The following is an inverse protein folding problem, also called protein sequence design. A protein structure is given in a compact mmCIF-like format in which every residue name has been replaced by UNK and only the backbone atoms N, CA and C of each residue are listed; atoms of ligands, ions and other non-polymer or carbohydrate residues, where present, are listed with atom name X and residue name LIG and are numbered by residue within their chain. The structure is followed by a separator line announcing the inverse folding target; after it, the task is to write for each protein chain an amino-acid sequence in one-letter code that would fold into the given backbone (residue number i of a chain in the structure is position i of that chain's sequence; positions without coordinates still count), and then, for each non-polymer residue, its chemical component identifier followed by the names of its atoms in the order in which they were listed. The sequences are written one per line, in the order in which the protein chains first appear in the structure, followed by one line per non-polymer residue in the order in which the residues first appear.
data_IF_333987606891
#
_entry.id   IF_333987606891
#
_cell.length_a   1.000
_cell.length_b   1.000
_cell.length_c   1.000
_cell.angle_alpha   90.00
_cell.angle_beta   90.00
_cell.angle_gamma   90.00
#
_symmetry.space_group_name_H-M   'P 1'
#
loop_
_entity.id
_entity.type
_entity.pdbx_description
1 polymer ?
#
# COMPACT_ATOMS: atom_id res chain seq x y z
N UNK A 1 -18.69 8.66 4.79
CA UNK A 1 -19.18 7.25 4.60
C UNK A 1 -19.92 7.63 6.35
N UNK A 2 -20.64 5.99 6.53
CA UNK A 2 -21.23 6.25 8.02
C UNK A 2 -20.02 5.42 8.95
N UNK A 3 -20.32 5.53 9.98
CA UNK A 3 -19.55 5.20 11.45
C UNK A 3 -19.41 3.59 11.43
N UNK A 4 -20.26 3.45 11.21
CA UNK A 4 -20.38 1.64 11.38
C UNK A 4 -19.84 0.87 9.95
N UNK A 5 -19.12 2.21 8.94
CA UNK A 5 -18.74 0.93 7.61
C UNK A 5 -17.56 0.47 8.34
N UNK A 6 -16.60 -0.44 8.15
CA UNK A 6 -15.31 -1.00 7.66
C UNK A 6 -14.75 -0.93 6.71
N UNK A 7 -14.69 0.69 6.52
CA UNK A 7 -13.46 1.32 5.31
C UNK A 7 -12.94 2.31 5.74
N UNK A 8 -12.25 2.93 4.80
CA UNK A 8 -11.73 4.50 4.72
C UNK A 8 -11.90 4.73 3.56
N UNK A 9 -11.62 6.61 3.41
CA UNK A 9 -11.29 7.20 2.41
C UNK A 9 -10.42 8.57 2.15
N UNK A 10 -10.06 8.64 1.32
CA UNK A 10 -10.22 10.43 0.43
C UNK A 10 -10.83 11.00 -0.43
N UNK A 11 -11.23 12.33 0.11
CA UNK A 11 -11.89 12.90 -0.98
C UNK A 11 -11.05 14.38 -1.42
N UNK A 12 -10.60 14.07 -2.93
CA UNK A 12 -10.22 15.49 -3.12
C UNK A 12 -10.61 16.39 -3.05
N UNK A 13 -11.70 17.04 -3.19
CA UNK A 13 -12.33 18.13 -3.62
C UNK A 13 -12.73 18.96 -2.08
N UNK A 14 -12.62 18.07 -0.94
CA UNK A 14 -12.49 18.92 0.44
C UNK A 14 -10.83 18.04 0.85
N UNK A 15 -10.17 17.72 0.25
CA UNK A 15 -8.83 17.49 0.28
C UNK A 15 -8.78 16.88 2.01
N UNK A 16 -9.78 15.84 1.82
CA UNK A 16 -9.81 15.34 3.60
C UNK A 16 -9.66 13.84 3.38
N UNK A 17 -8.96 12.63 4.48
CA UNK A 17 -9.15 11.54 4.70
C UNK A 17 -9.77 11.90 5.75
N UNK A 18 -10.66 10.63 5.85
CA UNK A 18 -11.72 9.76 6.39
C UNK A 18 -11.72 8.21 7.34
N UNK A 19 -11.85 8.23 8.59
CA UNK A 19 -11.70 6.84 9.32
C UNK A 19 -12.64 6.62 10.33
N UNK A 20 -14.13 6.38 9.82
CA UNK A 20 -15.34 5.49 9.71
C UNK A 20 -14.52 4.70 11.59
N UNK A 21 -15.56 4.99 12.53
CA UNK A 21 -14.88 4.21 13.84
C UNK A 21 -15.02 2.93 13.78
N UNK A 22 -15.74 2.30 13.25
CA UNK A 22 -15.53 0.94 12.63
C UNK A 22 -14.42 0.05 11.59
N UNK A 23 -13.88 1.27 11.42
CA UNK A 23 -12.13 0.26 10.95
C UNK A 23 -11.23 0.56 11.96
N UNK A 24 -11.69 1.43 13.05
CA UNK A 24 -10.35 1.66 14.07
C UNK A 24 -10.78 0.38 14.91
N UNK A 25 -10.30 -0.56 14.54
CA UNK A 25 -10.70 -2.13 15.95
C UNK A 25 -9.53 -2.84 14.93
N UNK A 26 -9.43 -3.97 15.82
CA UNK A 26 -8.63 -5.66 15.29
C UNK A 26 -9.20 -5.75 13.83
N UNK A 27 -8.41 -6.41 13.07
CA UNK A 27 -6.85 -6.34 13.36
C UNK A 27 -6.42 -4.87 12.79
N UNK A 28 -6.72 -3.87 12.11
CA UNK A 28 -6.42 -2.45 12.02
C UNK A 28 -5.84 -2.00 13.49
N UNK A 29 -6.12 -1.14 14.14
CA UNK A 29 -5.74 -0.92 15.61
C UNK A 29 -6.69 -1.72 16.97
N UNK A 30 -5.17 -1.84 17.75
CA UNK A 30 -5.42 -2.41 19.05
C UNK A 30 -4.97 -1.11 20.03
N UNK A 31 -5.00 -0.82 21.11
CA UNK A 31 -3.94 0.08 21.98
C UNK A 31 -3.71 -0.85 22.92
N UNK A 32 -3.77 -1.82 22.89
CA UNK A 32 -3.08 -2.76 23.63
C UNK A 32 -1.99 -3.67 22.78
N UNK A 33 -1.79 -3.84 21.88
CA UNK A 33 -1.46 -4.21 20.88
C UNK A 33 -0.03 -4.05 20.92
N UNK A 34 1.18 -4.27 20.34
CA UNK A 34 2.70 -3.72 19.57
C UNK A 34 2.46 -2.91 18.65
N UNK A 35 2.68 -2.12 18.56
CA UNK A 35 2.79 -0.54 17.84
C UNK A 35 3.63 -0.79 16.34
N UNK A 36 4.48 -2.11 15.98
CA UNK A 36 4.46 -2.70 14.59
C UNK A 36 3.65 -3.21 14.35
N UNK A 37 2.39 -3.79 14.41
CA UNK A 37 1.37 -4.24 14.07
C UNK A 37 0.47 -3.11 14.11
N UNK A 38 -0.01 -2.13 14.87
CA UNK A 38 -0.92 -1.03 14.45
C UNK A 38 0.03 0.00 13.47
N UNK A 39 1.09 0.15 13.41
CA UNK A 39 1.47 0.51 12.38
C UNK A 39 1.64 -0.22 10.84
N UNK A 40 1.51 -1.22 10.94
CA UNK A 40 1.48 -2.11 9.33
C UNK A 40 0.46 -2.48 9.41
N UNK A 41 -1.11 -1.73 9.85
CA UNK A 41 -2.02 -2.14 10.02
C UNK A 41 -2.76 -0.82 9.20
N UNK A 42 -3.56 -0.40 10.85
CA UNK A 42 -4.26 1.10 10.49
C UNK A 42 -3.74 2.43 10.23
N UNK A 43 -1.59 1.72 10.45
CA UNK A 43 -0.86 3.15 10.32
C UNK A 43 -0.64 2.95 8.44
N UNK A 44 -0.61 1.90 7.84
CA UNK A 44 -0.59 1.86 6.53
C UNK A 44 -2.15 2.41 5.63
N UNK A 45 -3.16 1.77 6.27
CA UNK A 45 -4.33 2.77 5.50
C UNK A 45 -4.53 4.11 6.00
N UNK A 46 -4.20 4.65 7.21
CA UNK A 46 -3.46 6.43 7.25
C UNK A 46 -3.02 6.58 5.57
N UNK A 47 -1.67 6.17 5.93
CA UNK A 47 -0.89 6.67 4.88
C UNK A 47 -1.18 6.20 3.44
N UNK A 48 -2.06 4.92 2.94
CA UNK A 48 -2.76 4.77 1.97
C UNK A 48 -3.65 5.95 1.38
N UNK A 49 -4.35 6.47 2.40
CA UNK A 49 -5.89 7.89 2.60
C UNK A 49 -4.79 9.26 2.14
N UNK A 50 -3.55 9.00 2.71
CA UNK A 50 -2.64 10.41 2.69
C UNK A 50 -2.45 9.76 0.92
N UNK A 51 -2.09 9.00 0.72
CA UNK A 51 -1.27 8.90 -0.48
C UNK A 51 -1.84 9.39 -1.46
N UNK A 52 -3.57 9.14 -1.30
CA UNK A 52 -4.41 9.38 -2.30
C UNK A 52 -4.67 10.48 -2.81
N UNK A 53 -4.27 11.61 -2.12
CA UNK A 53 -3.92 13.31 -2.22
C UNK A 53 -2.97 13.27 -3.49
N UNK A 54 -1.97 12.51 -3.83
CA UNK A 54 -0.88 12.43 -4.59
C UNK A 54 -1.00 11.46 -5.71
N UNK A 55 -1.74 10.66 -6.21
CA UNK A 55 -2.01 9.10 -7.04
C UNK A 55 -1.71 9.97 -8.18
N UNK A 56 -2.03 9.18 -9.08
CA UNK A 56 -2.03 9.48 -10.69
C UNK A 56 -3.38 10.75 -11.23
N UNK A 57 -4.22 10.51 -10.00
CA UNK A 57 -5.81 11.34 -9.95
C UNK A 57 -5.19 12.55 -9.25
N UNK A 58 -5.43 12.14 -7.71
CA UNK A 58 -5.38 12.87 -6.58
C UNK A 58 -4.73 14.17 -6.89
N UNK A 59 -3.18 13.57 -7.34
CA UNK A 59 -2.45 15.14 -7.59
C UNK A 59 -2.63 16.07 -8.56
N UNK A 60 -3.94 15.41 -9.10
CA UNK A 60 -4.99 16.82 -10.20
C UNK A 60 -5.61 17.82 -9.35
N UNK A 61 -5.37 17.95 -8.14
CA UNK A 61 -5.90 18.87 -7.24
C UNK A 61 -5.50 19.25 -6.60
N UNK A 62 -5.15 20.84 -5.95
CA UNK A 62 -4.46 21.22 -5.36
C UNK A 62 -5.27 21.83 -3.91
N UNK A 63 -4.45 21.84 -2.88
CA UNK A 63 -4.54 22.18 -1.42
C UNK A 63 -5.81 22.11 -1.17
N UNK A 64 -6.83 23.08 -2.08
CA UNK A 64 -8.11 23.80 -1.86
C UNK A 64 -9.33 22.62 -2.41
N UNK A 65 -9.01 21.73 -2.94
CA UNK A 65 -9.73 20.47 -3.46
C UNK A 65 -10.01 21.40 -5.26
N UNK A 66 -9.19 22.32 -5.84
CA UNK A 66 -9.47 22.64 -7.14
C UNK A 66 -9.04 21.82 -8.35
N UNK A 67 -9.17 21.45 -9.30
CA UNK A 67 -8.76 20.35 -10.44
C UNK A 67 -7.89 21.90 -11.04
N UNK A 68 -6.75 21.44 -10.32
CA UNK A 68 -5.61 22.46 -11.34
C UNK A 68 -3.95 21.77 -11.27
N UNK A 69 -3.41 21.89 -12.50
CA UNK A 69 -2.27 21.30 -12.56
C UNK A 69 -1.35 22.32 -11.57
N UNK A 70 -0.72 22.11 -10.56
CA UNK A 70 0.23 22.29 -9.53
C UNK A 70 1.73 21.89 -9.98
N UNK A 71 1.70 21.53 -10.76
CA UNK A 71 2.93 20.49 -11.17
C UNK A 71 3.66 20.72 -12.00
N UNK A 72 5.09 21.16 -12.28
CA UNK A 72 6.02 21.39 -13.74
C UNK A 72 6.02 20.17 -14.32
N UNK A 73 6.10 20.27 -15.97
CA UNK A 73 6.22 19.60 -16.54
C UNK A 73 7.02 18.17 -16.45
N UNK A 74 8.10 18.64 -16.02
CA UNK A 74 9.78 18.06 -15.89
C UNK A 74 9.10 17.20 -14.15
N UNK A 75 8.49 17.50 -13.23
CA UNK A 75 8.15 16.85 -12.26
C UNK A 75 6.96 15.64 -12.71
N UNK A 76 5.92 15.87 -13.27
CA UNK A 76 4.70 15.30 -13.80
C UNK A 76 5.86 13.61 -14.84
N UNK A 77 6.11 14.23 -15.71
CA UNK A 77 7.09 12.85 -16.59
C UNK A 77 7.57 12.56 -15.70
N UNK A 78 9.00 12.53 -14.72
CA UNK A 78 9.00 11.97 -13.53
C UNK A 78 8.38 11.03 -12.82
N UNK A 79 7.43 11.29 -12.28
CA UNK A 79 6.41 10.82 -11.66
C UNK A 79 5.47 9.75 -12.49
N UNK A 80 5.31 9.80 -14.00
CA UNK A 80 4.85 9.10 -14.88
C UNK A 80 5.65 8.12 -14.98
N UNK A 81 7.14 8.02 -15.36
CA UNK A 81 8.05 7.33 -15.33
C UNK A 81 7.87 6.48 -14.33
N UNK A 82 7.99 6.52 -13.02
CA UNK A 82 8.11 5.67 -12.39
C UNK A 82 6.75 5.07 -12.29
N UNK A 83 5.42 5.55 -12.14
CA UNK A 83 4.12 4.90 -12.46
C UNK A 83 4.10 3.78 -13.46
N UNK A 84 4.84 4.29 -14.60
CA UNK A 84 4.70 3.17 -15.65
C UNK A 84 5.54 1.57 -15.11
N UNK A 85 6.40 2.14 -14.00
CA UNK A 85 6.99 0.81 -13.88
C UNK A 85 5.85 0.29 -13.15
N UNK A 86 5.45 0.70 -12.37
CA UNK A 86 4.40 0.38 -10.79
C UNK A 86 2.90 -0.18 -11.47
N UNK A 87 2.69 -0.11 -13.37
CA UNK A 87 1.50 -0.47 -14.15
C UNK A 87 2.44 -2.11 -14.28
N UNK A 88 3.87 -2.08 -14.83
CA UNK A 88 4.15 -2.98 -15.81
C UNK A 88 4.08 -4.18 -14.46
N UNK A 89 4.61 -4.08 -13.35
CA UNK A 89 4.93 -4.73 -12.49
C UNK A 89 3.54 -5.57 -11.95
N UNK A 90 2.78 -5.18 -11.77
CA UNK A 90 1.11 -5.44 -11.42
C UNK A 90 0.74 -5.92 -12.49
N UNK A 91 0.73 -5.70 -14.04
CA UNK A 91 0.07 -6.09 -14.95
C UNK A 91 0.72 -7.69 -15.38
N UNK A 92 1.91 -8.05 -14.83
CA UNK A 92 3.01 -9.26 -15.18
C UNK A 92 2.24 -10.37 -14.27
N UNK A 93 1.08 -9.74 -13.11
CA UNK A 93 0.46 -10.89 -12.40
C UNK A 93 -0.47 -12.07 -12.72
N UNK A 94 -0.30 -12.77 -13.37
CA UNK A 94 -1.39 -13.75 -13.81
C UNK A 94 -2.31 -14.34 -12.59
N UNK A 95 -3.71 -14.04 -12.60
CA UNK A 95 -4.46 -14.21 -11.55
C UNK A 95 -5.38 -15.09 -12.37
N UNK A 96 -5.38 -15.75 -12.99
CA UNK A 96 -6.19 -16.99 -13.40
C UNK A 96 -5.79 -17.65 -14.38
N UNK A 97 -5.75 -18.81 -15.12
CA UNK A 97 -5.43 -18.87 -16.59
C UNK A 97 -5.37 -18.28 -17.57
N UNK A 98 -5.02 -17.44 -18.51
CA UNK A 98 -4.64 -16.59 -19.13
C UNK A 98 -5.29 -15.28 -19.56
N UNK A 99 -5.77 -14.79 -17.90
CA UNK A 99 -6.05 -13.51 -17.35
C UNK A 99 -5.05 -12.65 -16.43
N UNK A 100 -4.82 -11.82 -16.64
CA UNK A 100 -3.73 -10.94 -15.89
C UNK A 100 -4.20 -9.85 -15.59
N UNK A 101 -3.60 -9.39 -14.51
CA UNK A 101 -4.16 -8.19 -14.09
C UNK A 101 -4.06 -6.95 -14.19
N UNK A 102 -4.85 -6.10 -14.16
CA UNK A 102 -4.72 -4.62 -15.53
C UNK A 102 -4.26 -3.66 -14.13
N UNK A 103 -2.64 -3.62 -14.07
CA UNK A 103 -2.15 -2.37 -13.55
C UNK A 103 -2.30 -1.40 -13.32
N UNK A 104 -3.01 -0.84 -15.10
CA UNK A 104 -3.18 0.40 -15.30
C UNK A 104 -4.95 0.57 -14.72
N UNK A 105 -5.66 -0.52 -14.89
CA UNK A 105 -7.02 0.22 -13.84
C UNK A 105 -6.51 0.16 -12.27
N UNK A 106 -5.99 -0.58 -11.74
CA UNK A 106 -5.53 -0.53 -10.60
C UNK A 106 -4.21 0.47 -9.51
N UNK A 107 -3.62 1.97 -10.88
CA UNK A 107 -2.72 2.26 -10.64
C UNK A 107 -3.11 3.26 -9.26
N UNK A 108 -4.11 3.87 -8.74
CA UNK A 108 -4.08 4.92 -8.25
C UNK A 108 -4.16 4.06 -6.61
N UNK A 109 -4.91 3.27 -6.55
CA UNK A 109 -5.17 2.35 -5.21
C UNK A 109 -3.34 1.39 -5.19
N UNK A 110 -2.61 1.64 -6.26
CA UNK A 110 -1.39 0.09 -5.92
C UNK A 110 -0.14 1.61 -5.95
N UNK A 111 -0.40 2.94 -6.31
CA UNK A 111 0.54 4.17 -5.46
C UNK A 111 -0.04 4.40 -4.29
N UNK A 112 -1.51 4.74 -3.43
CA UNK A 112 -1.78 4.38 -2.36
C UNK A 112 -1.14 2.90 -1.44
N UNK A 113 -1.31 1.96 -1.71
CA UNK A 113 -0.60 1.04 -0.82
C UNK A 113 0.75 1.16 -1.01
N UNK A 114 1.81 1.52 -2.14
CA UNK A 114 3.11 1.55 -2.13
C UNK A 114 3.37 3.06 -0.87
N UNK A 115 2.74 3.90 -1.05
CA UNK A 115 2.61 4.87 -0.25
C UNK A 115 2.51 5.01 1.26
N UNK A 116 1.42 3.92 1.15
CA UNK A 116 0.83 3.71 2.74
C UNK A 116 2.17 2.93 3.74
N UNK A 117 2.55 1.85 2.93
CA UNK A 117 3.45 1.59 3.26
C UNK A 117 5.15 1.85 3.93
N UNK A 118 5.61 2.54 2.78
CA UNK A 118 6.40 3.70 2.88
C UNK A 118 6.39 4.93 3.88
N UNK A 119 5.20 5.02 4.14
CA UNK A 119 4.96 6.51 5.18
C UNK A 119 4.61 5.75 6.59
N UNK A 120 4.03 4.60 6.90
CA UNK A 120 3.88 3.86 7.89
C UNK A 120 5.05 3.38 8.51
N UNK A 121 5.88 2.55 7.67
CA UNK A 121 6.92 1.97 7.80
C UNK A 121 8.51 3.27 8.89
N UNK A 122 7.87 4.72 8.51
CA UNK A 122 9.04 5.73 8.31
C UNK A 122 8.48 6.01 9.70
N UNK A 123 7.17 5.79 10.05
CA UNK A 123 6.30 6.69 11.27
C UNK A 123 6.89 5.74 12.67
N UNK A 124 6.93 4.44 12.11
CA UNK A 124 7.13 3.68 12.98
C UNK A 124 8.43 3.97 13.53
N UNK A 125 9.88 3.73 12.67
CA UNK A 125 11.07 3.91 13.30
C UNK A 125 11.06 5.32 13.48
N UNK A 126 10.52 6.37 13.28
CA UNK A 126 10.70 7.84 14.13
C UNK A 126 9.93 7.85 15.45
N UNK A 127 8.68 7.06 15.51
CA UNK A 127 8.13 6.94 17.04
C UNK A 127 9.23 5.75 18.03
N UNK A 128 10.13 5.04 17.37
CA UNK A 128 11.00 4.22 18.05
C UNK A 128 12.24 4.93 18.29
N UNK A 129 12.68 5.61 17.47
CA UNK A 129 13.79 6.09 17.43
C UNK A 129 15.14 5.53 17.76
N UNK A 130 15.83 5.68 18.70
CA UNK A 130 17.17 4.88 18.99
C UNK A 130 16.58 3.43 19.82
N UNK A 131 15.03 3.45 19.97
CA UNK A 131 14.52 2.13 20.79
C UNK A 131 14.66 0.99 19.59
N UNK A 132 15.29 -0.30 20.22
CA UNK A 132 14.94 -1.89 19.53
C UNK A 132 14.57 -2.87 20.25
N UNK A 133 12.75 -2.33 20.00
CA UNK A 133 11.98 -3.74 21.07
C UNK A 133 12.34 -4.80 20.89
N UNK A 134 12.25 -5.79 22.21
CA UNK A 134 12.64 -6.99 22.30
C UNK A 134 11.65 -7.89 20.92
N UNK A 135 11.90 -8.77 20.45
CA UNK A 135 11.68 -10.15 19.47
C UNK A 135 10.21 -10.18 20.07
N UNK A 136 8.80 -10.11 19.17
CA UNK A 136 7.62 -11.11 19.78
C UNK A 136 7.67 -12.17 18.91
N UNK A 137 7.12 -13.57 19.96
CA UNK A 137 7.18 -14.51 19.09
C UNK A 137 8.10 -14.91 17.73
N UNK A 138 9.58 -14.73 17.89
CA UNK A 138 10.60 -14.90 17.22
C UNK A 138 10.59 -13.81 16.02
N UNK A 139 9.36 -12.49 16.01
CA UNK A 139 9.75 -11.67 14.76
C UNK A 139 10.16 -10.72 15.54
N UNK A 140 10.88 -9.86 14.51
CA UNK A 140 12.07 -8.78 14.89
C UNK A 140 10.76 -7.71 14.95
N UNK A 141 10.94 -6.29 15.01
CA UNK A 141 9.97 -5.04 14.54
C UNK A 141 9.46 -4.68 13.07
N UNK A 142 10.59 -5.21 12.59
CA UNK A 142 10.40 -4.80 11.10
C UNK A 142 9.37 -6.15 10.53
N UNK A 143 9.63 -7.31 10.76
CA UNK A 143 9.16 -8.38 10.37
C UNK A 143 7.61 -8.52 11.35
N UNK A 144 7.66 -8.04 12.28
CA UNK A 144 6.19 -7.37 12.50
C UNK A 144 5.30 -6.85 11.93
N UNK A 145 5.79 -5.56 11.39
CA UNK A 145 5.65 -4.36 10.56
C UNK A 145 4.59 -5.02 9.03
N UNK A 146 5.76 -5.89 8.42
CA UNK A 146 5.06 -6.41 7.52
C UNK A 146 4.12 -8.02 7.79
N UNK A 147 4.27 -8.33 8.61
CA UNK A 147 3.00 -9.35 8.90
C UNK A 147 1.68 -8.77 9.32
N UNK A 148 1.91 -7.51 9.95
CA UNK A 148 0.46 -6.53 10.12
C UNK A 148 0.22 -6.35 8.62
N UNK A 149 0.86 -5.63 7.92
CA UNK A 149 0.42 -4.81 6.57
C UNK A 149 -0.13 -6.29 6.05
N UNK A 150 0.32 -7.69 5.76
CA UNK A 150 -0.06 -9.15 5.22
C UNK A 150 -1.82 -9.48 5.60
N UNK A 151 -1.65 -8.84 7.16
CA UNK A 151 -2.59 -10.23 8.12
C UNK A 151 -3.86 -9.32 7.35
N UNK A 152 -3.94 -7.63 7.14
CA UNK A 152 -5.08 -6.92 6.57
C UNK A 152 -5.52 -7.53 5.20
N UNK A 153 -4.85 -7.99 4.35
CA UNK A 153 -5.31 -8.29 3.47
C UNK A 153 -5.52 -10.26 3.13
N UNK A 154 -5.99 -10.91 4.49
CA UNK A 154 -5.69 -12.07 5.03
C UNK A 154 -7.38 -12.55 3.75
N UNK A 155 -7.26 -12.47 2.54
CA UNK A 155 -8.57 -13.05 2.03
C UNK A 155 -8.17 -14.15 1.20
N UNK A 156 -9.49 -14.73 0.69
CA UNK A 156 -9.63 -15.89 -0.49
C UNK A 156 -11.05 -15.08 -1.01
N UNK A 157 -11.08 -15.81 -2.79
CA UNK A 157 -12.10 -15.67 -3.61
C UNK A 157 -12.18 -16.76 -4.06
N UNK A 158 -13.58 -16.68 -4.90
CA UNK A 158 -13.74 -18.11 -5.92
C UNK A 158 -13.29 -17.52 -7.16
N UNK A 159 -12.85 -18.22 -8.17
CA UNK A 159 -12.26 -17.74 -9.86
C UNK A 159 -13.06 -17.22 -10.11
N UNK A 160 -14.47 -16.76 -10.02
CA UNK A 160 -15.52 -16.05 -10.46
C UNK A 160 -15.42 -15.28 -10.27
N UNK A 161 -15.00 -15.06 -8.76
CA UNK A 161 -14.78 -13.39 -8.05
C UNK A 161 -13.93 -12.63 -8.52
N UNK A 162 -12.56 -13.40 -8.13
CA UNK A 162 -11.29 -13.23 -8.80
C UNK A 162 -11.38 -12.54 -10.18
N UNK A 163 -12.06 -13.29 -11.23
CA UNK A 163 -12.26 -13.20 -12.84
C UNK A 163 -13.39 -11.51 -12.50
N UNK A 164 -14.19 -11.72 -11.59
CA UNK A 164 -15.25 -10.39 -11.92
C UNK A 164 -14.10 -8.89 -11.31
N UNK A 165 -13.96 -9.39 -9.93
CA UNK A 165 -12.58 -8.05 -9.44
C UNK A 165 -11.85 -7.39 -10.63
N UNK A 166 -10.97 -8.18 -11.07
CA UNK A 166 -10.12 -8.00 -12.17
C UNK A 166 -10.36 -7.30 -13.02
N UNK A 167 -11.75 -7.24 -13.41
CA UNK A 167 -12.52 -6.14 -14.35
C UNK A 167 -12.69 -5.06 -13.95
N UNK A 168 -13.26 -4.96 -13.10
CA UNK A 168 -14.31 -4.18 -12.37
C UNK A 168 -13.69 -3.41 -11.32
N UNK A 169 -12.93 -4.02 -10.44
CA UNK A 169 -12.29 -3.28 -8.95
C UNK A 169 -11.34 -2.84 -9.39
N UNK A 170 -10.96 -1.05 -8.94
CA UNK A 170 -9.82 -0.66 -8.91
C UNK A 170 -8.57 -0.96 -8.00
N UNK A 171 -9.08 -1.79 -6.93
CA UNK A 171 -8.14 -2.69 -5.99
C UNK A 171 -7.50 -3.77 -6.72
N UNK A 172 -5.76 -3.63 -6.65
CA UNK A 172 -5.41 -5.20 -6.48
C UNK A 172 -6.20 -6.41 -5.76
N UNK A 173 -6.39 -7.33 -6.40
CA UNK A 173 -6.66 -8.42 -5.19
C UNK A 173 -5.55 -8.91 -4.35
N UNK A 174 -6.11 -9.17 -3.15
CA UNK A 174 -5.71 -8.88 -1.54
C UNK A 174 -4.09 -9.42 -1.53
N UNK A 175 -3.73 -10.50 -2.02
CA UNK A 175 -2.62 -10.99 -2.58
C UNK A 175 -1.51 -10.16 -3.08
N UNK A 176 -2.15 -9.33 -4.03
CA UNK A 176 -1.33 -8.93 -4.98
C UNK A 176 -0.73 -7.00 -4.32
N UNK A 177 -2.09 -7.15 -3.58
CA UNK A 177 -1.63 -5.91 -2.97
C UNK A 177 -0.37 -5.96 -1.56
N UNK A 178 -0.30 -6.85 -1.34
CA UNK A 178 0.57 -7.38 -0.07
C UNK A 178 1.93 -7.60 -1.23
N UNK A 179 2.47 -9.15 -1.72
CA UNK A 179 3.20 -9.14 -2.36
C UNK A 179 3.78 -8.34 -3.68
N UNK A 180 3.11 -7.89 -4.24
CA UNK A 180 3.76 -7.01 -5.47
C UNK A 180 4.37 -5.92 -4.80
N UNK A 181 3.57 -4.89 -3.69
CA UNK A 181 4.13 -3.95 -2.66
C UNK A 181 5.48 -3.90 -2.42
N UNK A 182 5.26 -5.08 -1.45
CA UNK A 182 6.58 -5.43 -0.50
C UNK A 182 8.13 -5.72 -0.99
N UNK A 183 7.95 -6.04 -2.70
CA UNK A 183 9.09 -6.28 -3.53
C UNK A 183 9.70 -5.22 -4.02
N UNK A 184 9.31 -3.80 -3.75
CA UNK A 184 9.82 -2.47 -3.82
C UNK A 184 10.37 -2.30 -2.93
N UNK A 185 10.46 -2.55 -1.41
CA UNK A 185 10.88 -2.22 -0.26
C UNK A 185 12.19 -2.53 0.07
N UNK A 186 13.39 -2.13 0.08
CA UNK A 186 15.13 -2.46 0.04
C UNK A 186 14.83 -3.19 1.63
N UNK A 187 14.01 -2.85 2.64
CA UNK A 187 13.91 -2.87 4.31
C UNK A 187 12.89 -3.90 4.24
N UNK A 188 11.61 -4.45 3.16
CA UNK A 188 11.22 -6.08 3.59
C UNK A 188 12.40 -7.35 3.17
N UNK A 189 13.34 -7.00 2.29
CA UNK A 189 14.04 -7.81 1.84
C UNK A 189 15.21 -8.13 2.94
N UNK A 190 15.39 -6.84 3.92
CA UNK A 190 16.89 -6.71 4.61
C UNK A 190 15.87 -7.74 6.09
N UNK A 191 14.34 -7.69 6.11
CA UNK A 191 13.57 -7.86 6.99
C UNK A 191 13.32 -9.33 7.32
N UNK A 192 13.44 -10.04 6.37
CA UNK A 192 12.86 -11.36 5.72
C UNK A 192 14.36 -12.11 5.84
N UNK A 193 15.62 -11.46 5.34
CA UNK A 193 16.77 -12.32 4.43
C UNK A 193 16.23 -12.60 3.15
N UNK A 194 15.97 -12.02 2.35
CA UNK A 194 15.06 -12.17 0.78
C UNK A 194 16.69 -11.61 0.27
N UNK A 195 17.10 -13.06 -0.80
CA UNK A 195 18.13 -13.50 -1.63
C UNK A 195 17.92 -13.40 -2.99
N UNK A 196 18.40 -13.65 -3.85
CA UNK A 196 18.34 -13.75 -5.49
C UNK A 196 17.91 -15.16 -5.41
N UNK A 197 17.13 -15.68 -6.03
CA UNK A 197 15.88 -16.75 -6.58
C UNK A 197 14.86 -17.27 -5.59
N UNK A 198 14.69 -16.35 -4.26
CA UNK A 198 13.77 -16.05 -3.50
C UNK A 198 12.29 -16.29 -4.28
N UNK A 199 11.36 -16.48 -3.68
CA UNK A 199 10.15 -15.98 -4.35
C UNK A 199 9.77 -14.84 -4.57
N UNK A 200 10.43 -14.33 -3.27
CA UNK A 200 9.29 -12.89 -3.48
C UNK A 200 11.13 -11.83 -3.85
N UNK A 201 11.54 -12.43 -4.23
CA UNK A 201 13.35 -11.40 -5.18
C UNK A 201 12.66 -10.69 -6.02
N UNK A 202 12.94 -9.24 -6.10
CA UNK A 202 12.86 -8.30 -7.32
C UNK A 202 14.16 -7.68 -7.50
N UNK A 203 14.81 -7.28 -8.87
CA UNK A 203 16.21 -7.13 -8.31
C UNK A 203 15.92 -5.64 -8.11
N UNK A 204 17.26 -4.83 -8.05
CA UNK A 204 16.64 -3.29 -7.14
C UNK A 204 16.80 -2.46 -8.75
N UNK A 205 17.39 -2.68 -9.90
CA UNK A 205 17.08 -2.18 -11.04
C UNK A 205 15.20 -2.21 -11.70
N UNK A 206 14.24 -2.95 -10.48
CA UNK A 206 12.83 -3.06 -10.97
C UNK A 206 12.77 -2.29 -9.90
N UNK A 207 12.42 -2.51 -8.66
CA UNK A 207 12.38 -1.84 -7.85
C UNK A 207 11.41 -0.56 -7.90
N UNK A 208 10.57 0.73 -7.98
CA UNK A 208 9.96 1.85 -7.48
C UNK A 208 9.55 1.91 -6.70
N UNK A 209 10.17 3.15 -6.07
CA UNK A 209 9.55 4.32 -4.65
C UNK A 209 9.46 5.83 -5.36
N UNK A 210 8.33 5.65 -5.36
CA UNK A 210 7.24 6.77 -5.73
C UNK A 210 7.29 8.16 -4.34
N UNK A 211 6.56 7.81 -3.18
CA UNK A 211 6.40 8.63 -2.03
C UNK A 211 6.97 7.91 -0.97
#
# INVERSE_FOLDING_TARGET
MQPQMVNAYYLPTTNEICFPAAILQPPFFNIDADDAINYGAIGVVIGHEMTHGFDDQGRLFDSDGNMTNWWTAEDEAKFKAKTAILVNQYSEVEILPGLHADGQLTLGENIADHGGVSIAYTALHNALGDKQPADIDGFNVDQRFFLGFAHLWAQNATDEEKARLTKLDVHSLAENRVNVTVRNFPFFFKAFDIQEGDPMWRPESERVIIW
#
